data_IF_330281372050
#
_entry.id   IF_330281372050
#
_cell.length_a   1.000
_cell.length_b   1.000
_cell.length_c   1.000
_cell.angle_alpha   90.00
_cell.angle_beta   90.00
_cell.angle_gamma   90.00
#
_symmetry.space_group_name_H-M   'P 1'
#
loop_
_entity.id
_entity.type
_entity.pdbx_description
1 polymer ?
#
# COMPACT_ATOMS: atom_id res chain seq x y z
N UNK A 1 -28.39 19.36 6.15
CA UNK A 1 -28.63 17.76 6.56
C UNK A 1 -26.99 17.16 6.00
N UNK A 2 -26.18 16.79 6.67
CA UNK A 2 -24.97 16.36 6.35
C UNK A 2 -25.38 14.99 5.70
N UNK A 3 -24.97 14.19 4.79
CA UNK A 3 -25.05 12.90 3.97
C UNK A 3 -24.25 12.11 4.83
N UNK A 4 -24.48 10.84 5.29
CA UNK A 4 -24.27 9.80 5.85
C UNK A 4 -23.50 8.94 5.04
N UNK A 5 -22.35 8.84 5.59
CA UNK A 5 -21.92 7.59 4.62
C UNK A 5 -20.89 6.44 5.09
N UNK A 6 -20.69 5.17 4.84
CA UNK A 6 -20.22 4.08 5.43
C UNK A 6 -18.88 3.65 4.32
N UNK A 7 -18.04 3.38 4.62
CA UNK A 7 -17.11 2.82 4.11
C UNK A 7 -16.72 1.38 4.98
N UNK A 8 -17.06 0.22 4.36
CA UNK A 8 -16.43 -0.77 4.86
C UNK A 8 -15.45 -1.47 4.28
N UNK A 9 -14.71 -1.69 5.10
CA UNK A 9 -12.68 -2.31 5.36
C UNK A 9 -12.05 -0.84 4.39
N UNK A 10 -11.08 -0.61 6.25
CA UNK A 10 -9.98 0.07 6.02
C UNK A 10 -9.02 -0.44 5.36
N UNK A 11 -8.77 -1.03 3.65
CA UNK A 11 -7.54 -1.88 3.28
C UNK A 11 -7.79 0.37 2.22
N UNK A 12 -6.04 -0.31 1.60
CA UNK A 12 -5.97 0.77 0.54
C UNK A 12 -7.42 1.41 -0.01
N UNK A 13 -8.13 0.66 -0.66
CA UNK A 13 -8.82 1.04 -1.45
C UNK A 13 -10.02 1.38 -0.74
N UNK A 14 -10.70 1.44 0.74
CA UNK A 14 -11.36 2.08 1.30
C UNK A 14 -11.02 3.25 2.12
N UNK A 15 -9.70 3.04 2.68
CA UNK A 15 -9.05 4.07 3.17
C UNK A 15 -8.80 5.44 1.94
N UNK A 16 -8.75 5.06 0.58
CA UNK A 16 -8.80 5.90 -0.77
C UNK A 16 -9.62 6.95 -0.68
N UNK A 17 -11.14 6.30 -0.51
CA UNK A 17 -12.34 6.50 -0.76
C UNK A 17 -12.79 7.80 0.34
N UNK A 18 -12.42 7.09 1.71
CA UNK A 18 -13.00 7.49 2.85
C UNK A 18 -11.98 9.23 3.03
N UNK A 19 -10.23 9.00 2.11
CA UNK A 19 -9.93 10.13 2.46
C UNK A 19 -9.88 11.41 1.32
N UNK A 20 -10.47 10.85 0.22
CA UNK A 20 -11.37 11.92 -1.11
C UNK A 20 -12.70 12.59 -0.07
N UNK A 21 -13.41 11.74 0.22
CA UNK A 21 -14.79 11.93 0.67
C UNK A 21 -14.81 13.02 1.87
N UNK A 22 -13.56 12.44 2.91
CA UNK A 22 -13.57 13.44 3.93
C UNK A 22 -13.22 15.10 3.58
N UNK A 23 -12.42 15.48 2.61
CA UNK A 23 -12.82 16.52 1.73
C UNK A 23 -13.94 17.47 1.52
N UNK A 24 -15.12 16.82 1.21
CA UNK A 24 -16.37 17.78 1.22
C UNK A 24 -17.10 17.43 2.88
N UNK A 25 -17.42 18.89 3.40
CA UNK A 25 -18.41 19.49 4.07
C UNK A 25 -19.67 18.96 4.37
N UNK A 26 -20.12 18.53 3.52
CA UNK A 26 -21.43 18.47 3.55
C UNK A 26 -21.33 16.11 3.73
N UNK A 27 -20.02 15.70 3.87
CA UNK A 27 -20.68 13.98 4.51
C UNK A 27 -20.32 14.25 5.59
N UNK A 28 -21.14 12.76 6.49
CA UNK A 28 -20.21 12.41 7.99
C UNK A 28 -20.16 10.94 7.75
N UNK A 29 -18.87 10.88 7.60
CA UNK A 29 -17.94 9.55 7.32
C UNK A 29 -17.53 8.90 8.73
N UNK A 30 -18.06 7.12 8.44
CA UNK A 30 -17.57 6.25 9.07
C UNK A 30 -17.10 5.46 8.25
N UNK A 31 -15.79 4.74 8.71
CA UNK A 31 -15.05 3.68 8.46
C UNK A 31 -15.43 2.63 9.23
N UNK A 32 -15.13 1.45 8.73
CA UNK A 32 -15.65 0.45 9.67
C UNK A 32 -14.63 -0.70 9.24
N UNK A 33 -14.02 -1.34 9.91
CA UNK A 33 -12.66 -2.27 9.21
C UNK A 33 -13.31 -3.56 10.25
N UNK A 34 -12.54 -4.95 10.26
CA UNK A 34 -12.95 -6.45 10.91
C UNK A 34 -11.79 -6.51 11.83
N UNK A 35 -10.80 -6.25 11.16
CA UNK A 35 -8.89 -6.34 11.63
C UNK A 35 -8.79 -5.65 12.59
N UNK A 36 -7.87 -5.68 13.69
CA UNK A 36 -7.44 -4.60 14.69
C UNK A 36 -6.45 -3.18 14.30
N UNK A 37 -6.10 -3.68 12.90
CA UNK A 37 -5.91 -2.52 12.20
C UNK A 37 -5.86 -2.44 10.60
N UNK A 38 -5.91 -1.04 10.32
CA UNK A 38 -6.26 -0.48 9.00
C UNK A 38 -4.86 -1.13 8.16
N UNK A 39 -4.99 -0.93 6.88
CA UNK A 39 -4.27 -1.24 5.82
C UNK A 39 -4.49 -2.40 4.76
N UNK A 40 -5.15 -3.78 5.66
CA UNK A 40 -5.50 -4.59 4.69
C UNK A 40 -4.52 -5.57 4.22
N UNK A 41 -4.24 -5.63 2.65
CA UNK A 41 -3.06 -6.31 2.32
C UNK A 41 -1.77 -5.60 2.66
N UNK A 42 -2.02 -3.98 2.44
CA UNK A 42 -0.67 -3.52 2.66
C UNK A 42 -0.63 -3.56 4.64
N UNK A 43 0.56 -4.18 4.94
CA UNK A 43 0.90 -4.63 6.07
C UNK A 43 2.12 -4.76 6.23
N UNK A 44 2.38 -4.10 7.43
CA UNK A 44 3.90 -3.92 8.23
C UNK A 44 4.04 -4.61 9.54
N UNK A 45 4.96 -5.55 9.62
CA UNK A 45 5.08 -5.90 11.02
C UNK A 45 6.72 -6.14 11.42
N UNK A 46 6.82 -6.23 13.08
CA UNK A 46 8.20 -5.63 13.43
C UNK A 46 8.97 -7.02 13.50
N UNK A 47 10.41 -7.41 13.12
CA UNK A 47 10.91 -8.53 13.06
C UNK A 47 12.06 -8.04 13.87
N UNK A 48 12.31 -8.63 14.47
CA UNK A 48 13.98 -8.37 15.67
C UNK A 48 14.35 -7.04 15.12
N UNK A 49 13.12 -6.30 15.65
CA UNK A 49 13.29 -4.50 15.50
C UNK A 49 12.97 -4.15 14.36
N UNK A 50 13.33 -4.57 13.26
CA UNK A 50 12.65 -4.20 11.84
C UNK A 50 11.82 -4.76 11.20
N UNK A 51 11.36 -2.80 10.76
CA UNK A 51 10.18 -3.23 10.02
C UNK A 51 10.09 -4.27 8.77
N UNK A 52 9.35 -5.00 8.29
CA UNK A 52 9.33 -6.09 7.31
C UNK A 52 7.63 -5.62 6.60
N UNK A 53 7.72 -5.23 5.41
CA UNK A 53 6.28 -5.73 4.81
C UNK A 53 6.07 -7.28 4.38
N UNK A 54 4.86 -7.64 4.68
CA UNK A 54 4.45 -8.77 4.35
C UNK A 54 3.80 -8.86 3.08
N UNK A 55 3.10 -7.85 2.28
CA UNK A 55 2.11 -7.63 1.26
C UNK A 55 2.26 -5.81 1.27
N UNK A 56 1.84 -6.04 -0.39
CA UNK A 56 2.12 -4.67 -1.37
C UNK A 56 3.11 -3.47 -0.51
N UNK A 57 4.51 -4.22 -1.40
CA UNK A 57 5.72 -3.44 -1.07
C UNK A 57 6.18 -2.49 -1.68
N UNK A 58 5.85 -2.75 -3.15
CA UNK A 58 6.45 -1.89 -4.14
C UNK A 58 5.48 -1.18 -5.19
N UNK A 59 5.56 0.19 -5.75
CA UNK A 59 4.76 0.55 -6.78
C UNK A 59 5.47 0.99 -7.37
N UNK A 60 5.50 1.57 -9.07
CA UNK A 60 5.70 2.51 -9.89
C UNK A 60 5.01 3.72 -10.78
N UNK A 61 5.47 4.71 -11.16
CA UNK A 61 5.33 5.97 -11.51
C UNK A 61 4.22 5.49 -13.16
N UNK A 62 4.53 4.25 -13.37
CA UNK A 62 3.54 3.91 -14.68
C UNK A 62 2.55 3.74 -14.03
N UNK A 63 2.31 2.45 -13.71
CA UNK A 63 0.87 2.15 -12.87
C UNK A 63 0.37 2.28 -11.93
N UNK A 64 0.82 3.39 -10.99
CA UNK A 64 0.11 3.88 -9.27
C UNK A 64 0.21 5.27 -9.43
N UNK A 65 -0.39 6.28 -10.49
CA UNK A 65 0.02 7.56 -10.64
C UNK A 65 -0.79 8.15 -9.47
N UNK A 66 -1.94 8.01 -9.15
CA UNK A 66 -2.75 8.30 -8.60
C UNK A 66 -2.50 8.18 -6.82
N UNK A 67 -1.69 7.19 -6.83
CA UNK A 67 -1.05 6.98 -5.35
C UNK A 67 0.54 7.47 -5.17
N UNK A 68 0.95 7.88 -6.03
CA UNK A 68 1.97 8.46 -6.30
C UNK A 68 1.45 10.05 -5.71
N UNK A 69 0.54 10.36 -6.23
CA UNK A 69 -0.44 11.77 -5.85
C UNK A 69 -0.18 11.82 -4.47
N UNK A 70 -0.97 11.06 -4.61
CA UNK A 70 -1.60 11.09 -2.33
C UNK A 70 -0.57 10.95 -1.82
N UNK A 71 0.32 9.91 -1.98
CA UNK A 71 1.99 10.15 -1.18
C UNK A 71 2.19 11.35 -1.20
N UNK A 72 2.92 12.32 -2.04
CA UNK A 72 3.31 13.35 -2.06
C UNK A 72 2.69 14.69 -1.47
N UNK A 73 0.66 14.48 -1.28
CA UNK A 73 0.08 15.19 -0.99
C UNK A 73 0.25 14.98 0.60
N UNK A 74 0.29 13.42 1.22
CA UNK A 74 0.70 13.47 2.10
C UNK A 74 2.18 13.46 2.90
N UNK A 75 3.14 13.59 2.13
CA UNK A 75 4.20 13.69 2.29
C UNK A 75 4.98 12.94 2.57
N UNK A 76 4.74 11.47 1.84
CA UNK A 76 5.40 9.98 2.22
C UNK A 76 7.00 10.00 1.52
N UNK A 77 7.56 9.77 2.31
CA UNK A 77 8.61 9.75 1.04
C UNK A 77 8.85 7.99 0.31
N UNK A 78 9.47 8.00 -0.54
CA UNK A 78 9.54 6.69 -1.33
C UNK A 78 11.57 6.46 -1.18
N UNK A 79 11.62 5.44 -1.23
CA UNK A 79 13.00 5.03 -1.88
C UNK A 79 12.62 4.15 -2.70
N UNK A 80 14.21 4.43 -3.75
CA UNK A 80 14.05 3.55 -4.93
C UNK A 80 14.88 2.62 -4.63
N UNK A 81 14.01 0.94 -5.13
CA UNK A 81 14.70 -0.01 -4.94
C UNK A 81 14.27 -1.02 -6.12
N UNK A 82 15.36 -1.68 -6.42
CA UNK A 82 15.97 -2.86 -7.85
C UNK A 82 14.92 -4.02 -7.52
N UNK A 83 14.06 -4.11 -8.03
CA UNK A 83 13.09 -5.54 -8.17
C UNK A 83 13.85 -6.98 -9.31
N UNK A 84 15.17 -7.27 -8.69
CA UNK A 84 15.87 -8.05 -9.44
C UNK A 84 15.13 -9.73 -9.53
N UNK A 85 15.55 -10.21 -10.31
CA UNK A 85 15.05 -11.46 -10.20
C UNK A 85 15.73 -12.63 -10.62
N UNK A 86 16.12 -13.63 -9.70
CA UNK A 86 16.81 -14.86 -10.12
C UNK A 86 16.67 -16.05 -9.86
N UNK A 87 17.12 -17.34 -10.97
CA UNK A 87 16.80 -18.59 -10.72
C UNK A 87 17.65 -19.39 -10.49
N UNK A 88 18.32 -20.25 -9.66
CA UNK A 88 18.64 -21.47 -9.54
C UNK A 88 18.17 -23.09 -9.59
N UNK A 89 18.64 -23.29 -10.46
CA UNK A 89 18.27 -25.24 -11.26
C UNK A 89 19.40 -26.09 -10.52
N UNK A 90 18.88 -27.28 -10.57
CA UNK A 90 19.96 -28.24 -10.59
C UNK A 90 20.73 -28.34 -9.61
N UNK A 91 20.36 -27.42 -7.97
CA UNK A 91 21.58 -27.09 -7.33
C UNK A 91 23.02 -26.60 -7.41
N UNK A 92 22.24 -25.49 -8.55
CA UNK A 92 23.09 -24.50 -8.66
C UNK A 92 23.91 -24.90 -9.96
N UNK A 93 24.04 -25.61 -10.74
CA UNK A 93 24.28 -26.31 -12.23
C UNK A 93 24.73 -25.33 -12.91
N UNK A 94 23.08 -25.06 -12.85
CA UNK A 94 22.34 -23.41 -14.19
C UNK A 94 21.92 -22.36 -12.78
N UNK A 95 22.66 -21.25 -13.03
CA UNK A 95 21.94 -20.02 -12.18
C UNK A 95 22.08 -18.21 -13.61
N UNK A 96 20.89 -17.96 -13.20
CA UNK A 96 20.62 -16.62 -14.10
C UNK A 96 20.16 -15.59 -13.22
N UNK A 97 20.58 -14.50 -13.44
CA UNK A 97 19.99 -13.49 -13.39
C UNK A 97 19.05 -12.24 -14.32
N UNK A 98 18.24 -11.59 -13.79
CA UNK A 98 17.87 -10.26 -14.57
C UNK A 98 18.93 -9.20 -14.23
N UNK A 99 19.88 -8.75 -15.67
CA UNK A 99 20.23 -7.55 -15.14
C UNK A 99 19.65 -5.82 -14.21
N UNK A 100 20.24 -5.60 -13.07
CA UNK A 100 19.66 -4.41 -12.50
C UNK A 100 19.28 -3.39 -12.74
#
# INVERSE_FOLDING_TARGET
>A
EKQRVAVIGAGVAGLGAAWHLAEDAGIDLVVYEKGAQAGGHANTVVVDGTPVDTGFMVFNPRTYPNMLALFEKLGVEAEDTCMSFSVSLDEGRLEWQSDA
#
